data_IF_357489849419
#
_entry.id   IF_357489849419
#
_cell.length_a   1.000
_cell.length_b   1.000
_cell.length_c   1.000
_cell.angle_alpha   90.00
_cell.angle_beta   90.00
_cell.angle_gamma   90.00
#
_symmetry.space_group_name_H-M   'P 1'
#
loop_
_entity.id
_entity.type
_entity.pdbx_description
1 polymer ?
#
# COMPACT_ATOMS: atom_id res chain seq x y z
N UNK A 1 -10.88 13.52 -16.08
CA UNK A 1 -11.38 12.93 -15.49
C UNK A 1 -10.96 12.15 -14.28
N UNK A 2 -11.34 12.12 -13.18
CA UNK A 2 -10.52 12.05 -11.49
C UNK A 2 -9.61 10.69 -11.63
N UNK A 3 -8.91 10.44 -11.44
CA UNK A 3 -8.37 8.55 -11.31
C UNK A 3 -9.28 8.20 -10.12
N UNK A 4 -10.38 6.97 -10.50
CA UNK A 4 -10.58 6.45 -9.22
C UNK A 4 -9.28 5.68 -8.96
N UNK A 5 -9.25 5.84 -7.59
CA UNK A 5 -8.17 4.74 -6.66
C UNK A 5 -8.29 3.42 -6.84
N UNK A 6 -7.49 2.49 -7.48
CA UNK A 6 -7.48 0.88 -7.50
C UNK A 6 -8.04 0.89 -6.01
N UNK A 7 -9.02 0.48 -5.86
CA UNK A 7 -8.96 -0.61 -4.34
C UNK A 7 -8.05 -1.94 -4.84
N UNK A 8 -7.08 -2.24 -4.14
CA UNK A 8 -6.76 -3.83 -3.61
C UNK A 8 -7.76 -4.14 -2.91
N UNK A 9 -8.15 -5.53 -3.21
CA UNK A 9 -9.36 -6.59 -2.16
C UNK A 9 -7.99 -7.74 -1.54
N UNK A 10 -7.62 -7.89 -0.09
CA UNK A 10 -6.75 -9.03 -0.24
C UNK A 10 -7.76 -9.91 0.35
N UNK A 11 -8.16 -11.27 0.13
CA UNK A 11 -8.47 -12.02 0.27
C UNK A 11 -7.66 -12.96 1.43
N UNK A 12 -8.46 -13.17 2.73
CA UNK A 12 -8.34 -13.44 4.22
C UNK A 12 -7.97 -14.65 4.29
N UNK A 13 -7.08 -15.19 4.79
CA UNK A 13 -6.92 -17.19 5.24
C UNK A 13 -6.59 -17.07 6.79
N UNK A 14 -6.63 -17.31 7.69
CA UNK A 14 -6.50 -17.82 8.55
C UNK A 14 -6.03 -19.16 8.75
N UNK A 15 -4.20 -19.78 8.83
CA UNK A 15 -4.20 -20.94 8.34
C UNK A 15 -3.31 -20.86 10.20
N UNK A 16 -4.30 -21.95 10.99
CA UNK A 16 -3.53 -22.54 12.28
C UNK A 16 -2.67 -23.32 11.69
N UNK A 17 -1.49 -23.54 12.33
CA UNK A 17 -0.55 -24.40 12.33
C UNK A 17 0.54 -24.53 11.01
N UNK A 18 1.79 -23.42 11.17
CA UNK A 18 2.81 -23.73 10.53
C UNK A 18 3.91 -24.35 11.00
N UNK A 19 4.41 -25.38 10.31
CA UNK A 19 5.12 -26.44 11.35
C UNK A 19 6.75 -25.65 11.62
N UNK A 20 7.23 -25.99 12.62
CA UNK A 20 7.86 -25.70 13.58
C UNK A 20 9.55 -25.79 12.82
N UNK A 21 9.91 -26.38 11.66
CA UNK A 21 11.45 -27.17 10.62
C UNK A 21 11.46 -26.47 9.21
N UNK A 22 11.38 -25.07 8.88
CA UNK A 22 11.84 -25.03 7.72
C UNK A 22 13.40 -24.70 7.90
N UNK A 23 14.25 -25.32 6.69
CA UNK A 23 16.01 -25.36 7.21
C UNK A 23 16.47 -23.84 6.69
N UNK A 24 17.12 -23.54 7.25
CA UNK A 24 17.92 -22.21 7.18
C UNK A 24 19.04 -22.86 6.41
N UNK A 25 19.25 -22.55 4.74
CA UNK A 25 20.68 -22.95 4.51
C UNK A 25 20.95 -21.40 4.25
N UNK A 26 21.98 -20.91 5.02
CA UNK A 26 23.44 -20.19 4.14
C UNK A 26 22.80 -19.47 3.82
N UNK A 27 22.44 -17.65 3.55
CA UNK A 27 22.55 -16.63 2.85
C UNK A 27 24.27 -15.81 3.17
N UNK A 28 25.16 -16.23 2.61
CA UNK A 28 26.64 -15.53 2.70
C UNK A 28 26.60 -14.27 2.79
N UNK A 29 27.37 -13.72 4.04
CA UNK A 29 27.64 -12.32 4.22
C UNK A 29 28.45 -11.39 2.86
N UNK A 30 27.42 -10.85 2.42
CA UNK A 30 27.88 -9.80 2.00
C UNK A 30 27.91 -8.38 2.43
N UNK A 31 28.94 -8.05 3.23
CA UNK A 31 29.43 -6.83 4.06
C UNK A 31 28.69 -5.63 2.50
N UNK A 32 27.64 -4.68 3.07
CA UNK A 32 27.45 -3.84 2.87
C UNK A 32 27.62 -2.24 3.52
N UNK A 33 28.14 -1.76 4.04
CA UNK A 33 28.58 -0.57 4.96
C UNK A 33 27.40 -0.07 4.83
N UNK A 34 25.76 0.80 5.51
CA UNK A 34 25.84 1.97 5.64
C UNK A 34 25.58 2.56 6.85
N UNK A 35 26.14 3.57 7.64
CA UNK A 35 25.91 4.67 8.31
C UNK A 35 25.15 5.22 8.29
N UNK A 36 24.21 6.40 9.37
CA UNK A 36 24.80 6.65 10.43
C UNK A 36 24.15 6.96 11.40
N UNK A 37 24.52 7.09 12.84
CA UNK A 37 23.66 7.80 13.88
C UNK A 37 22.36 7.50 15.22
N UNK A 38 22.79 6.70 15.96
CA UNK A 38 21.68 6.13 16.58
C UNK A 38 21.33 7.48 17.21
N UNK A 39 19.97 8.10 17.37
CA UNK A 39 19.23 8.10 18.48
C UNK A 39 18.64 6.64 18.83
N UNK A 40 18.61 6.93 20.03
CA UNK A 40 17.73 5.26 20.50
C UNK A 40 16.50 5.48 20.87
N UNK A 41 15.64 4.55 20.23
CA UNK A 41 14.29 4.98 20.28
C UNK A 41 13.50 4.72 19.03
N UNK A 42 14.15 4.92 17.89
CA UNK A 42 13.86 5.15 16.34
C UNK A 42 13.61 4.03 15.99
N UNK A 43 12.52 3.13 15.11
CA UNK A 43 12.93 1.89 14.48
C UNK A 43 13.15 2.82 13.01
N UNK A 44 14.42 2.33 12.34
CA UNK A 44 14.64 2.64 11.23
C UNK A 44 15.02 1.41 10.33
N UNK A 45 13.90 0.89 9.06
CA UNK A 45 13.97 0.23 8.44
C UNK A 45 13.72 0.54 6.86
N UNK A 46 13.93 0.05 6.03
CA UNK A 46 13.72 0.15 4.79
C UNK A 46 14.38 0.98 3.99
N UNK A 47 15.23 0.44 2.44
CA UNK A 47 15.71 1.24 1.60
C UNK A 47 14.79 0.86 0.49
N UNK A 48 14.20 1.70 -0.47
CA UNK A 48 13.13 1.35 -1.61
C UNK A 48 13.58 1.88 -2.85
N UNK A 49 13.96 0.48 -3.54
CA UNK A 49 14.10 1.28 -5.33
C UNK A 49 13.13 1.35 -5.65
N UNK A 50 12.99 2.50 -6.55
CA UNK A 50 12.49 2.71 -7.73
C UNK A 50 12.19 1.72 -9.00
N UNK A 51 11.22 1.73 -9.33
CA UNK A 51 10.72 1.07 -10.97
C UNK A 51 12.25 1.16 -11.75
N UNK A 52 12.80 0.03 -11.95
CA UNK A 52 13.38 0.07 -13.66
C UNK A 52 11.82 -0.77 -14.63
N UNK A 53 11.50 -0.18 -15.41
CA UNK A 53 10.75 -0.30 -16.56
C UNK A 53 10.83 -2.04 -16.99
N UNK A 54 9.69 -2.47 -16.84
CA UNK A 54 9.50 -3.66 -17.60
C UNK A 54 8.54 -3.18 -18.76
N UNK A 55 8.28 -2.88 -20.06
CA UNK A 55 7.49 -3.20 -21.21
C UNK A 55 8.27 -3.20 -21.98
N UNK A 56 8.66 -4.22 -23.13
CA UNK A 56 9.90 -4.32 -24.15
C UNK A 56 9.96 -2.74 -25.03
N UNK A 57 11.20 -3.45 -25.19
CA UNK A 57 11.93 -2.17 -25.80
C UNK A 57 12.43 -0.66 -24.65
N UNK A 58 13.05 -0.70 -23.66
CA UNK A 58 14.17 0.16 -23.97
C UNK A 58 14.70 -0.05 -22.25
N UNK A 59 15.91 -1.04 -21.91
CA UNK A 59 16.28 -0.56 -20.79
C UNK A 59 16.91 0.87 -20.38
N UNK A 60 16.12 0.90 -19.60
CA UNK A 60 16.41 2.51 -18.38
C UNK A 60 17.56 2.25 -18.11
N UNK A 61 18.43 3.04 -18.48
CA UNK A 61 19.67 3.11 -18.00
C UNK A 61 20.04 3.67 -16.52
N UNK A 62 18.77 4.49 -16.27
CA UNK A 62 19.35 4.77 -14.76
C UNK A 62 18.89 4.16 -13.31
N UNK A 63 20.09 3.70 -12.83
CA UNK A 63 20.09 2.62 -11.52
C UNK A 63 18.72 3.23 -10.62
N UNK A 64 18.11 2.49 -10.21
CA UNK A 64 16.70 2.62 -8.82
C UNK A 64 17.47 3.44 -8.14
N UNK A 65 17.07 4.51 -7.54
CA UNK A 65 17.40 5.00 -6.00
C UNK A 65 16.71 4.58 -5.08
N UNK A 66 17.10 4.12 -4.53
CA UNK A 66 16.07 3.88 -3.13
C UNK A 66 15.79 5.19 -1.83
N UNK A 67 14.85 5.18 -2.04
CA UNK A 67 14.13 6.00 -0.45
C UNK A 67 14.07 5.10 0.65
N UNK A 68 14.17 6.40 1.63
CA UNK A 68 14.11 6.21 2.74
C UNK A 68 13.07 6.34 3.80
N UNK A 69 12.18 5.51 5.07
CA UNK A 69 11.07 5.90 5.48
C UNK A 69 11.91 5.76 6.99
N UNK A 70 11.14 6.48 7.93
CA UNK A 70 12.13 6.46 9.21
C UNK A 70 10.57 6.84 10.15
N UNK A 71 10.38 5.58 10.97
CA UNK A 71 9.00 5.43 12.08
C UNK A 71 9.30 6.08 13.20
N UNK A 72 8.32 7.23 13.66
CA UNK A 72 8.27 7.77 14.91
C UNK A 72 7.40 7.47 15.69
N UNK A 73 7.02 6.25 15.88
CA UNK A 73 6.16 5.54 16.96
C UNK A 73 5.65 6.49 18.00
N UNK A 74 6.44 6.55 18.85
CA UNK A 74 6.38 7.71 20.17
C UNK A 74 5.71 9.25 19.87
N UNK A 75 5.86 9.81 18.42
CA UNK A 75 5.44 10.92 18.03
C UNK A 75 3.93 11.41 18.68
N UNK A 76 3.92 12.67 19.33
CA UNK A 76 2.78 12.90 20.35
C UNK A 76 2.34 13.82 19.56
N UNK A 77 1.27 14.53 19.03
CA UNK A 77 0.17 15.74 19.37
C UNK A 77 -0.50 15.16 20.56
N UNK A 78 -1.14 14.40 20.61
CA UNK A 78 -1.71 14.03 22.43
C UNK A 78 -1.03 12.75 22.87
N UNK A 79 -0.84 11.92 22.47
CA UNK A 79 -0.53 10.89 23.23
C UNK A 79 0.06 9.59 21.81
N UNK A 80 1.46 9.49 21.75
CA UNK A 80 1.95 8.26 20.99
C UNK A 80 0.68 8.14 19.79
N UNK A 81 0.85 8.69 18.76
CA UNK A 81 -0.22 8.50 17.66
C UNK A 81 0.47 7.97 17.06
N UNK A 82 2.18 8.80 16.56
CA UNK A 82 3.22 8.03 15.75
C UNK A 82 2.69 8.80 14.56
N UNK A 83 4.31 8.35 13.49
CA UNK A 83 4.19 9.21 12.53
C UNK A 83 5.48 9.01 11.53
N UNK A 84 5.74 8.32 10.19
CA UNK A 84 6.77 8.01 9.21
C UNK A 84 7.22 9.58 8.65
N UNK A 85 8.52 9.74 8.90
CA UNK A 85 9.14 10.28 7.54
C UNK A 85 10.06 9.87 6.41
N UNK A 86 9.36 10.43 5.32
CA UNK A 86 10.13 10.13 3.72
C UNK A 86 10.98 11.26 4.15
N UNK A 87 11.80 10.78 3.09
CA UNK A 87 13.27 11.02 2.71
C UNK A 87 13.56 10.12 1.08
N UNK A 88 13.01 11.11 0.37
CA UNK A 88 13.41 10.79 -1.31
C UNK A 88 15.12 11.10 -1.61
N UNK A 89 15.88 10.29 -2.15
CA UNK A 89 16.72 10.34 -3.12
C UNK A 89 16.94 10.90 -4.19
N UNK A 90 17.34 11.71 -4.51
CA UNK A 90 17.42 12.43 -6.07
C UNK A 90 18.94 12.06 -6.86
N UNK A 91 18.61 12.15 -7.94
CA UNK A 91 19.87 11.47 -8.88
C UNK A 91 20.73 12.30 -8.94
N UNK A 92 20.42 13.77 -8.47
CA UNK A 92 21.38 15.11 -8.96
C UNK A 92 21.87 14.78 -7.67
N UNK A 93 23.14 14.34 -6.94
CA UNK A 93 24.29 15.06 -5.94
C UNK A 93 23.73 16.21 -5.31
N UNK A 94 22.13 15.98 -4.51
CA UNK A 94 21.64 16.27 -3.30
C UNK A 94 21.86 15.84 -2.32
N UNK A 95 21.41 14.17 -2.27
CA UNK A 95 21.79 13.41 -1.51
C UNK A 95 20.11 13.03 -0.87
N UNK A 96 19.87 12.46 0.48
CA UNK A 96 19.02 12.27 0.95
C UNK A 96 18.28 13.19 1.21
N UNK A 97 16.72 14.20 1.14
CA UNK A 97 16.36 14.76 0.93
C UNK A 97 14.55 15.00 1.90
N UNK A 98 14.90 15.23 3.02
CA UNK A 98 13.27 14.95 3.98
C UNK A 98 12.16 15.90 3.18
N UNK A 99 11.35 15.10 2.45
CA UNK A 99 10.08 15.37 2.32
C UNK A 99 9.58 16.23 3.51
N UNK A 100 8.65 17.25 3.05
CA UNK A 100 7.79 18.30 4.04
C UNK A 100 6.74 17.33 4.46
N UNK A 101 5.90 16.54 3.90
CA UNK A 101 5.35 15.44 3.93
C UNK A 101 5.36 14.42 4.56
N UNK A 102 4.55 14.04 6.20
CA UNK A 102 4.99 12.78 6.09
C UNK A 102 3.53 12.14 6.11
N UNK A 103 3.85 10.13 6.34
CA UNK A 103 2.60 9.40 6.67
C UNK A 103 2.17 9.71 8.03
N UNK A 104 1.16 9.82 8.15
CA UNK A 104 0.42 9.20 9.17
C UNK A 104 -1.49 9.17 8.98
N UNK A 105 -1.48 8.37 9.61
CA UNK A 105 -2.97 7.95 9.36
C UNK A 105 -3.73 8.67 10.84
N UNK A 106 -5.44 8.15 10.69
CA UNK A 106 -6.34 9.20 11.89
C UNK A 106 -5.09 9.38 12.75
N UNK A 107 -5.86 10.32 13.74
CA UNK A 107 -4.87 10.30 15.14
C UNK A 107 -5.70 10.27 16.51
N UNK A 108 -5.13 8.56 16.11
CA UNK A 108 -5.62 7.41 17.09
C UNK A 108 -4.51 7.74 18.41
N UNK A 109 -5.17 8.34 19.24
CA UNK A 109 -4.35 8.27 20.80
C UNK A 109 -3.34 6.69 20.77
N UNK A 110 -2.52 6.69 21.38
CA UNK A 110 -1.75 5.41 21.32
C UNK A 110 -1.45 4.57 20.42
N UNK A 111 -1.71 4.61 19.34
CA UNK A 111 -1.73 3.70 17.86
C UNK A 111 -0.57 3.48 17.92
N UNK A 112 0.75 4.32 18.18
CA UNK A 112 2.46 3.86 17.75
C UNK A 112 2.49 3.46 16.43
N UNK A 113 2.30 4.75 15.59
CA UNK A 113 2.00 4.29 14.15
C UNK A 113 3.77 4.58 13.52
N UNK A 114 3.96 3.82 12.42
CA UNK A 114 5.50 3.57 12.28
C UNK A 114 6.14 3.00 12.99
N UNK A 115 5.42 1.79 14.04
CA UNK A 115 6.37 0.86 14.68
C UNK A 115 6.84 -0.61 13.99
N UNK A 116 6.06 -0.45 12.98
CA UNK A 116 6.88 -1.31 12.17
C UNK A 116 6.41 -0.97 10.45
N UNK A 117 7.64 -1.15 9.92
CA UNK A 117 7.83 -0.48 8.25
C UNK A 117 7.85 -1.44 7.48
N UNK A 118 7.35 -2.06 6.58
CA UNK A 118 7.62 -3.47 5.89
C UNK A 118 7.71 -2.62 4.09
N UNK A 119 8.97 -3.22 3.58
CA UNK A 119 8.65 -3.45 1.76
C UNK A 119 7.31 -4.39 1.55
N UNK A 120 6.45 -4.11 1.02
CA UNK A 120 5.78 -5.44 0.72
C UNK A 120 5.82 -5.79 -0.99
N UNK A 121 6.52 -5.62 -1.71
CA UNK A 121 6.89 -5.26 -2.96
C UNK A 121 5.78 -4.81 -3.43
N UNK A 122 5.42 -5.12 -5.07
CA UNK A 122 4.48 -3.98 -5.98
C UNK A 122 3.31 -4.96 -6.06
N UNK A 123 2.30 -5.10 -4.87
CA UNK A 123 1.07 -5.72 -4.39
C UNK A 123 -0.22 -4.93 -5.47
N UNK A 124 -0.45 -4.44 -6.64
CA UNK A 124 -0.92 -3.81 -7.36
C UNK A 124 -0.42 -3.99 -8.59
N UNK A 125 0.60 -4.16 -8.96
CA UNK A 125 1.11 -4.83 -10.24
C UNK A 125 1.24 -3.43 -11.28
N UNK A 126 1.61 -2.14 -10.61
CA UNK A 126 1.77 -0.94 -11.56
C UNK A 126 3.12 -0.31 -11.89
N UNK A 127 3.82 -1.55 -11.32
CA UNK A 127 5.33 -1.24 -11.56
C UNK A 127 6.21 -0.42 -10.40
N UNK A 128 5.53 0.04 -9.20
CA UNK A 128 6.05 0.73 -8.61
C UNK A 128 6.05 -0.19 -6.80
N UNK A 129 7.24 -0.15 -6.07
CA UNK A 129 7.02 -0.69 -4.82
C UNK A 129 6.36 0.15 -3.44
N UNK A 130 5.53 -0.94 -3.11
CA UNK A 130 4.25 -0.81 -2.18
C UNK A 130 4.66 -0.98 -0.55
N UNK A 131 4.53 -0.30 0.40
CA UNK A 131 4.34 -0.46 1.94
C UNK A 131 3.95 -0.92 2.75
N UNK A 132 4.12 -0.91 3.51
CA UNK A 132 3.40 -1.97 5.04
C UNK A 132 3.68 -0.89 6.40
N UNK A 133 2.77 -0.32 6.77
CA UNK A 133 2.63 0.59 7.96
C UNK A 133 2.08 -0.05 9.22
N UNK A 134 2.56 -0.52 10.08
CA UNK A 134 1.79 -0.85 11.54
C UNK A 134 1.57 0.51 12.39
N UNK A 135 0.37 0.31 12.98
CA UNK A 135 0.36 0.88 14.06
C UNK A 135 -0.31 -0.40 15.50
N UNK A 136 -0.18 -1.01 15.77
CA UNK A 136 -0.49 -1.95 17.21
C UNK A 136 -1.43 -2.10 18.01
N UNK A 137 -1.17 -0.59 17.95
CA UNK A 137 -2.08 0.21 19.25
C UNK A 137 -3.39 1.13 18.60
N UNK A 138 -3.42 0.84 17.05
CA UNK A 138 -4.70 1.64 16.59
C UNK A 138 -5.33 0.63 16.13
N UNK A 139 -6.36 1.23 15.27
CA UNK A 139 -7.46 1.12 15.01
C UNK A 139 -9.21 0.73 15.82
N UNK A 140 -9.99 0.26 15.71
CA UNK A 140 -11.06 -0.14 16.80
C UNK A 140 -10.60 -0.44 17.46
N UNK A 141 -10.93 0.04 19.26
CA UNK A 141 -10.76 -0.88 20.25
C UNK A 141 -9.14 -1.16 20.51
N UNK A 142 -8.60 -0.58 20.02
CA UNK A 142 -6.58 -0.28 19.79
C UNK A 142 -5.79 -2.11 19.81
N UNK A 143 -6.89 -2.41 19.50
CA UNK A 143 -6.58 -3.73 18.92
C UNK A 143 -4.98 -4.01 17.59
N UNK A 144 -4.88 -3.15 17.12
CA UNK A 144 -3.92 -2.82 16.09
C UNK A 144 -4.86 -3.10 14.34
N UNK A 145 -3.77 -1.80 13.68
CA UNK A 145 -3.82 -2.41 12.26
C UNK A 145 -2.58 -1.99 11.46
N UNK A 146 -2.99 -2.70 10.10
CA UNK A 146 -1.62 -2.06 8.97
C UNK A 146 -2.02 -1.53 7.79
N UNK A 147 -1.38 -0.32 7.70
CA UNK A 147 -1.71 0.53 6.45
C UNK A 147 -0.94 -0.10 5.28
N UNK A 148 -1.81 -0.01 4.11
CA UNK A 148 -1.10 -0.17 2.74
C UNK A 148 -0.74 1.10 2.08
N UNK A 149 0.32 1.71 1.65
CA UNK A 149 0.70 3.16 0.71
C UNK A 149 1.12 2.52 0.05
N UNK A 150 0.47 2.61 -0.80
CA UNK A 150 1.60 2.32 -2.15
C UNK A 150 2.03 3.47 -3.05
N UNK A 151 3.42 2.86 -4.11
CA UNK A 151 4.54 3.49 -4.35
C UNK A 151 3.88 4.31 -5.97
N UNK A 152 4.64 5.74 -6.38
CA UNK A 152 4.07 5.73 -7.37
C UNK A 152 5.08 6.49 -8.06
N UNK A 153 4.88 7.28 -9.27
CA UNK A 153 6.28 7.99 -10.15
C UNK A 153 6.35 9.51 -8.99
N UNK A 154 6.02 9.88 -8.30
CA UNK A 154 6.63 10.74 -7.51
C UNK A 154 6.93 10.37 -6.11
N UNK A 155 7.05 9.14 -5.94
CA UNK A 155 7.60 8.49 -4.60
C UNK A 155 5.85 7.67 -4.17
N UNK A 156 6.26 7.74 -2.43
CA UNK A 156 5.11 7.07 -1.60
C UNK A 156 3.59 8.47 -2.08
N UNK A 157 2.59 7.21 -2.23
CA UNK A 157 1.31 7.95 -2.17
C UNK A 157 1.04 8.08 -0.40
N UNK A 158 1.05 9.64 -0.25
CA UNK A 158 0.07 9.94 1.23
C UNK A 158 -0.68 9.29 1.83
N UNK A 159 -1.60 9.38 1.21
CA UNK A 159 -2.85 8.50 1.57
C UNK A 159 -3.16 6.69 1.27
N UNK A 160 -2.59 6.43 2.34
CA UNK A 160 -3.03 4.26 2.06
C UNK A 160 -4.18 4.30 1.57
N UNK A 161 -3.73 3.48 0.53
CA UNK A 161 -5.04 2.58 -0.30
C UNK A 161 -5.72 1.41 0.21
N UNK A 162 -5.01 1.18 1.84
CA UNK A 162 -5.88 -0.29 2.31
C UNK A 162 -5.76 -0.11 3.93
N UNK A 163 -6.42 -0.53 4.70
CA UNK A 163 -6.27 -0.47 6.12
C UNK A 163 -6.72 -2.19 6.47
N UNK A 164 -5.78 -2.63 7.14
CA UNK A 164 -6.40 -3.99 7.76
C UNK A 164 -6.57 -4.00 8.65
N UNK A 165 -7.28 -4.46 9.47
CA UNK A 165 -7.69 -4.22 11.06
C UNK A 165 -7.74 -5.62 11.78
N UNK A 166 -7.47 -5.60 12.93
CA UNK A 166 -7.40 -6.77 13.58
C UNK A 166 -8.93 -7.08 13.96
N UNK A 167 -9.82 -6.32 14.04
CA UNK A 167 -10.71 -6.43 13.77
C UNK A 167 -11.60 -7.43 12.66
N UNK A 168 -10.95 -7.26 12.08
CA UNK A 168 -11.68 -8.03 11.05
C UNK A 168 -11.62 -9.63 10.73
N UNK A 169 -10.78 -10.25 11.66
CA UNK A 169 -10.83 -11.60 12.04
C UNK A 169 -11.26 -11.65 12.87
N UNK A 170 -11.56 -11.45 13.81
CA UNK A 170 -12.48 -11.65 15.19
C UNK A 170 -12.70 -10.40 16.03
N UNK A 171 -13.61 -10.09 16.48
CA UNK A 171 -14.02 -9.38 17.00
C UNK A 171 -13.94 -9.23 18.55
N UNK A 172 -13.25 -10.67 19.12
CA UNK A 172 -12.98 -11.25 20.24
C UNK A 172 -11.42 -11.08 20.40
N UNK A 173 -10.25 -10.26 19.29
CA UNK A 173 -9.07 -10.31 18.87
C UNK A 173 -8.63 -9.70 19.94
N UNK A 174 -7.04 -9.95 20.39
CA UNK A 174 -6.21 -9.07 21.48
C UNK A 174 -5.75 -7.94 20.83
N UNK A 175 -4.55 -7.48 21.48
CA UNK A 175 -3.83 -6.53 21.28
C UNK A 175 -2.71 -6.67 19.99
N UNK A 176 -2.05 -5.83 19.62
CA UNK A 176 -0.77 -6.33 18.94
C UNK A 176 -0.82 -6.93 17.88
N UNK A 177 -2.27 -6.95 16.91
CA UNK A 177 -2.02 -6.90 15.62
C UNK A 177 -1.30 -5.64 15.03
N UNK A 178 -0.04 -6.55 13.76
CA UNK A 178 1.06 -5.42 13.28
C UNK A 178 2.42 -5.56 14.07
N UNK A 179 2.55 -6.36 15.20
CA UNK A 179 4.03 -5.91 15.76
C UNK A 179 5.24 -6.68 15.30
N UNK A 180 4.76 -7.11 14.04
CA UNK A 180 5.72 -7.23 12.73
C UNK A 180 5.01 -7.76 11.57
N UNK A 181 6.04 -7.20 10.05
CA UNK A 181 5.48 -7.34 8.87
C UNK A 181 6.44 -7.95 8.06
N UNK A 182 6.30 -9.01 7.21
CA UNK A 182 7.26 -9.69 6.59
C UNK A 182 6.25 -9.62 5.14
N UNK A 183 6.27 -9.11 3.39
CA UNK A 183 6.03 -9.46 2.66
C UNK A 183 6.76 -9.09 1.23
N UNK A 184 6.20 -9.25 -0.22
CA UNK A 184 7.24 -9.36 -1.25
C UNK A 184 7.23 -10.55 -1.73
N UNK A 185 6.84 -11.48 -1.21
CA UNK A 185 7.01 -12.77 -1.73
C UNK A 185 5.47 -13.37 -2.29
N UNK A 186 5.44 -13.87 -3.40
CA UNK A 186 4.10 -14.51 -4.12
C UNK A 186 4.55 -15.95 -3.44
N UNK A 187 3.14 -16.51 -2.59
CA UNK A 187 3.03 -17.80 -1.56
C UNK A 187 2.64 -18.65 -2.29
N UNK A 188 1.06 -18.31 -2.78
CA UNK A 188 0.00 -19.19 -3.88
C UNK A 188 0.39 -19.20 -5.07
N UNK A 189 1.37 -18.39 -5.69
CA UNK A 189 1.87 -18.58 -7.17
C UNK A 189 0.56 -17.65 -8.37
N UNK A 190 0.01 -16.87 -7.40
CA UNK A 190 -0.84 -15.97 -8.03
C UNK A 190 -0.20 -14.89 -9.02
N UNK A 191 1.24 -14.63 -8.84
CA UNK A 191 1.89 -13.52 -9.55
C UNK A 191 1.81 -12.08 -8.67
N UNK A 192 1.31 -12.06 -7.60
CA UNK A 192 0.98 -10.93 -7.14
C UNK A 192 1.77 -11.79 -5.67
N UNK A 193 2.89 -9.83 -4.90
CA UNK A 193 3.42 -10.14 -3.81
C UNK A 193 2.36 -10.45 -2.36
N UNK A 194 2.76 -11.44 -1.62
CA UNK A 194 1.67 -11.73 -0.35
C UNK A 194 2.57 -10.96 0.44
N UNK A 195 1.72 -10.97 2.13
CA UNK A 195 2.36 -10.61 2.95
C UNK A 195 2.15 -10.78 4.44
N UNK A 196 2.45 -11.42 5.15
CA UNK A 196 2.33 -12.03 6.42
C UNK A 196 2.90 -11.03 7.64
N UNK A 197 2.16 -10.76 8.81
CA UNK A 197 1.37 -9.94 9.63
C UNK A 197 1.53 -10.96 11.26
N UNK A 198 2.27 -10.40 11.77
CA UNK A 198 2.33 -11.25 13.46
C UNK A 198 1.40 -10.35 14.09
N UNK A 199 0.91 -10.97 14.94
CA UNK A 199 0.25 -10.89 16.04
C UNK A 199 0.95 -11.07 17.67
N UNK A 200 2.18 -10.73 18.20
CA UNK A 200 2.83 -11.45 19.38
C UNK A 200 2.11 -11.83 20.49
N UNK A 201 1.25 -10.70 20.95
CA UNK A 201 0.39 -11.19 22.12
C UNK A 201 -0.38 -12.06 21.76
N UNK A 202 -0.78 -12.28 21.08
CA UNK A 202 -1.72 -13.35 20.64
C UNK A 202 -0.92 -14.90 20.72
N UNK A 203 -0.18 -14.65 20.10
CA UNK A 203 1.15 -15.79 19.52
C UNK A 203 0.00 -16.47 17.98
N UNK A 204 -0.39 -15.57 17.25
CA UNK A 204 -0.66 -15.37 15.72
C UNK A 204 -0.16 -14.83 14.53
N UNK A 205 -0.44 -15.77 13.74
CA UNK A 205 0.90 -14.92 12.73
C UNK A 205 -0.51 -15.51 11.14
N UNK A 206 -0.90 -13.92 10.31
CA UNK A 206 -1.95 -14.02 9.35
C UNK A 206 -1.28 -14.03 8.22
N UNK A 207 -1.27 -14.41 6.73
CA UNK A 207 -1.08 -14.84 6.02
C UNK A 207 -2.25 -13.95 5.01
N UNK A 208 -1.69 -13.01 4.16
CA UNK A 208 -2.84 -11.63 3.35
C UNK A 208 -2.51 -12.54 1.91
N UNK A 209 -3.18 -12.41 1.46
CA UNK A 209 -3.25 -12.70 -0.08
C UNK A 209 -3.41 -11.74 -1.09
N UNK A 210 -2.51 -11.46 -2.05
CA UNK A 210 -2.96 -9.81 -2.75
C UNK A 210 -3.52 -10.45 -4.10
N UNK A 211 -5.27 -10.21 -4.03
CA UNK A 211 -6.17 -10.58 -5.33
C UNK A 211 -5.33 -9.86 -6.64
N UNK A 212 -5.56 -10.49 -7.79
CA UNK A 212 -5.51 -9.68 -9.02
C UNK A 212 -5.98 -8.89 -9.29
N UNK A 213 -5.31 -7.30 -9.94
CA UNK A 213 -5.83 -6.07 -10.27
C UNK A 213 -6.07 -6.05 -12.04
N UNK A 214 -7.34 -6.32 -12.23
CA UNK A 214 -7.64 -6.07 -14.02
C UNK A 214 -7.85 -4.29 -13.56
N UNK A 215 -7.77 -3.71 -15.07
CA UNK A 215 -7.64 -2.41 -15.75
C UNK A 215 -8.49 -2.60 -16.59
N UNK A 216 -9.95 -1.70 -16.71
CA UNK A 216 -10.91 -1.53 -18.10
C UNK A 216 -10.38 -0.59 -18.76
N UNK A 217 -10.25 -0.69 -19.92
CA UNK A 217 -10.48 0.96 -20.33
C UNK A 217 -11.54 0.86 -21.29
N UNK A 218 -12.50 1.48 -21.04
CA UNK A 218 -13.76 2.09 -22.14
C UNK A 218 -13.79 2.92 -22.67
N UNK A 219 -13.68 3.17 -23.92
CA UNK A 219 -13.77 4.24 -25.30
C UNK A 219 -15.44 4.31 -25.91
N UNK A 220 -15.50 5.42 -25.31
CA UNK A 220 -16.94 5.61 -26.21
C UNK A 220 -17.08 6.75 -27.23
N UNK A 221 -17.42 6.39 -28.10
CA UNK A 221 -17.07 7.15 -29.21
C UNK A 221 -19.09 7.31 -29.84
N UNK A 222 -18.96 8.50 -30.28
CA UNK A 222 -20.16 8.85 -30.80
C UNK A 222 -20.24 8.94 -31.85
N UNK A 223 -20.72 8.86 -32.93
CA UNK A 223 -20.64 9.26 -34.11
C UNK A 223 -21.92 10.55 -34.69
N UNK A 224 -22.34 10.83 -33.44
CA UNK A 224 -23.66 12.01 -32.88
C UNK A 224 -22.77 13.16 -33.55
N UNK A 225 -22.71 14.40 -34.40
CA UNK A 225 -22.09 15.72 -34.84
C UNK A 225 -22.90 16.61 -34.55
N UNK A 226 -24.80 16.24 -34.22
CA UNK A 226 -25.45 17.42 -33.53
C UNK A 226 -26.44 16.68 -32.81
N UNK A 227 -26.71 17.25 -31.69
CA UNK A 227 -28.26 16.76 -31.18
C UNK A 227 -29.34 17.74 -31.84
N UNK A 228 -30.47 16.66 -32.59
CA UNK A 228 -31.26 17.14 -32.85
C UNK A 228 -32.01 18.42 -31.95
N UNK A 229 -32.20 19.33 -32.08
CA UNK A 229 -33.24 20.56 -31.05
C UNK A 229 -34.71 20.63 -31.00
N UNK A 230 -34.85 20.15 -32.45
CA UNK A 230 -36.19 19.80 -32.38
C UNK A 230 -36.91 17.60 -32.27
N UNK A 231 -37.98 18.26 -31.76
CA UNK A 231 -38.29 16.16 -30.97
C UNK A 231 -38.77 15.96 -32.59
N UNK A 232 -39.20 16.57 -33.84
CA UNK A 232 -39.69 15.86 -35.08
C UNK A 232 -38.27 14.87 -35.02
N UNK A 233 -37.00 15.56 -35.33
CA UNK A 233 -35.50 14.60 -35.59
C UNK A 233 -35.55 13.13 -34.61
N UNK A 234 -36.14 13.41 -33.63
CA UNK A 234 -35.89 12.65 -32.12
C UNK A 234 -36.36 10.88 -32.47
N UNK A 235 -37.39 10.78 -33.48
CA UNK A 235 -37.94 9.31 -33.94
C UNK A 235 -38.73 9.19 -32.64
N UNK A 236 -39.20 10.66 -31.67
CA UNK A 236 -40.27 10.37 -30.65
C UNK A 236 -41.12 9.98 -30.81
N UNK A 237 -41.56 8.35 -31.73
CA UNK A 237 -43.01 8.13 -31.97
C UNK A 237 -44.16 7.48 -30.38
N UNK A 238 -44.59 8.27 -30.15
CA UNK A 238 -45.74 7.50 -28.97
C UNK A 238 -46.20 6.26 -29.51
N UNK A 239 -46.53 5.19 -28.82
CA UNK A 239 -47.52 3.91 -29.38
C UNK A 239 -47.91 4.28 -30.23
N UNK A 240 -49.00 4.86 -30.83
CA UNK A 240 -49.96 5.12 -32.20
C UNK A 240 -49.27 6.00 -33.55
N UNK A 241 -47.76 6.63 -33.35
CA UNK A 241 -47.13 6.93 -34.02
C UNK A 241 -47.67 8.77 -33.98
N UNK A 242 -48.07 9.30 -32.60
CA UNK A 242 -48.52 10.25 -32.80
C UNK A 242 -47.13 11.56 -32.12
N UNK A 243 -46.84 12.70 -32.93
CA UNK A 243 -45.39 13.32 -32.20
C UNK A 243 -46.94 14.20 -31.10
N UNK A 244 -46.06 14.27 -30.21
CA UNK A 244 -46.44 15.40 -29.47
C UNK A 244 -45.13 16.73 -29.02
N UNK A 245 -46.11 18.19 -29.32
CA UNK A 245 -45.49 19.46 -29.17
C UNK A 245 -46.23 20.34 -28.16
N UNK A 246 -45.08 20.66 -27.48
CA UNK A 246 -45.63 21.67 -26.19
C UNK A 246 -45.25 23.31 -26.29
#
# INVERSE_FOLDING_TARGET
>A
MPFKQKKVQTELMMEEDIPENLPIQDMKKEKKICLSSAIPQVPIESFFPTPSCFGNQSRSTTPSIDDLLVGSPQYSVVTDEGRVYIYMNKPIFTGLQLQKNFLAPDSTIGARFGSVISKIGDINKDGYQDVAIAAPGGGPDGKGAVYIYNGGVNGITLQYSQVVYASTFSSDFGTGFGSSISGGLDVDGNNYPDVVIGAFNIGKVFLLRSRPVVSLSANLQTNITQVPAEPENANCLGPNGVSYYW
#
